data_IF_404348195310
#
_entry.id   IF_404348195310
#
_cell.length_a   1.000
_cell.length_b   1.000
_cell.length_c   1.000
_cell.angle_alpha   90.00
_cell.angle_beta   90.00
_cell.angle_gamma   90.00
#
_symmetry.space_group_name_H-M   'P 1'
#
loop_
_entity.id
_entity.type
_entity.pdbx_description
1 polymer ?
#
# COMPACT_ATOMS: atom_id res chain seq x y z
N UNK A 1 -4.67 -23.60 -17.73
CA UNK A 1 -5.27 -23.52 -16.47
C UNK A 1 -4.48 -23.48 -15.11
N UNK A 2 -3.56 -23.85 -15.31
CA UNK A 2 -2.43 -24.33 -14.07
C UNK A 2 -2.08 -22.95 -13.90
N UNK A 3 -1.40 -22.01 -15.17
CA UNK A 3 -0.99 -20.53 -14.84
C UNK A 3 -2.08 -19.26 -14.18
N UNK A 4 -3.57 -19.43 -15.10
CA UNK A 4 -4.51 -18.94 -14.31
C UNK A 4 -4.62 -18.93 -13.08
N UNK A 5 -4.53 -20.06 -12.80
CA UNK A 5 -5.27 -20.35 -11.02
C UNK A 5 -3.90 -19.81 -10.59
N UNK A 6 -2.55 -19.97 -10.76
CA UNK A 6 -1.34 -20.11 -10.18
C UNK A 6 -1.55 -18.09 -10.07
N UNK A 7 -1.53 -17.50 -10.97
CA UNK A 7 -1.78 -16.26 -11.36
C UNK A 7 -2.67 -15.17 -10.36
N UNK A 8 -4.34 -15.72 -10.54
CA UNK A 8 -5.12 -15.89 -9.27
C UNK A 8 -4.47 -15.44 -8.07
N UNK A 9 -4.46 -16.72 -7.54
CA UNK A 9 -4.22 -16.99 -6.01
C UNK A 9 -2.63 -16.36 -5.67
N UNK A 10 -2.05 -15.93 -6.00
CA UNK A 10 -0.49 -14.94 -6.35
C UNK A 10 -1.06 -13.41 -6.25
N UNK A 11 -2.03 -12.95 -6.67
CA UNK A 11 -2.63 -11.79 -7.22
C UNK A 11 -3.23 -11.24 -6.01
N UNK A 12 -4.39 -12.17 -5.85
CA UNK A 12 -5.91 -12.19 -3.99
C UNK A 12 -4.96 -12.23 -3.26
N UNK A 13 -3.93 -13.60 -3.25
CA UNK A 13 -3.26 -13.87 -2.06
C UNK A 13 -2.07 -13.03 -1.65
N UNK A 14 -1.10 -12.23 -2.58
CA UNK A 14 -0.28 -11.56 -1.94
C UNK A 14 -0.94 -10.01 -1.82
N UNK A 15 -2.34 -9.40 -2.07
CA UNK A 15 -2.87 -8.49 -2.26
C UNK A 15 -3.94 -8.74 -0.78
N UNK A 16 -4.12 -9.73 -0.46
CA UNK A 16 -4.82 -10.03 1.42
C UNK A 16 -3.74 -9.97 1.92
N UNK A 17 -2.53 -10.22 1.42
CA UNK A 17 -1.09 -10.57 3.05
C UNK A 17 -0.85 -9.34 2.96
N UNK A 18 -0.42 -8.17 1.94
CA UNK A 18 -0.32 -6.87 1.63
C UNK A 18 -1.35 -6.03 2.86
N UNK A 19 -2.36 -6.20 1.91
CA UNK A 19 -3.50 -5.08 2.98
C UNK A 19 -3.03 -5.63 4.83
N UNK A 20 -3.54 -6.76 5.30
CA UNK A 20 -3.43 -7.41 6.34
C UNK A 20 -2.09 -6.64 7.09
N UNK A 21 -1.10 -6.85 6.05
CA UNK A 21 0.20 -6.72 6.86
C UNK A 21 0.56 -4.95 7.27
N UNK A 22 0.45 -4.19 5.88
CA UNK A 22 0.05 -2.77 6.07
C UNK A 22 -0.70 -2.34 7.29
N UNK A 23 -2.13 -3.30 7.54
CA UNK A 23 -2.41 -3.05 9.14
C UNK A 23 -2.20 -3.08 9.93
N UNK A 24 -1.40 -4.85 10.70
CA UNK A 24 -0.89 -5.45 11.26
C UNK A 24 0.42 -4.58 11.76
N UNK A 25 1.38 -3.79 10.90
CA UNK A 25 2.55 -3.59 11.14
C UNK A 25 3.08 -2.10 12.24
N UNK A 26 1.86 -1.02 11.59
CA UNK A 26 1.82 -0.46 12.31
C UNK A 26 0.65 -0.08 13.32
N UNK A 27 0.09 -1.21 13.79
CA UNK A 27 -0.50 -1.08 14.94
C UNK A 27 0.44 -2.20 16.02
N UNK A 28 1.39 -3.11 15.51
CA UNK A 28 2.33 -3.64 16.40
C UNK A 28 3.31 -2.94 16.74
N UNK A 29 3.72 -2.02 15.58
CA UNK A 29 4.46 -0.78 16.40
C UNK A 29 4.64 -0.17 17.09
N UNK A 30 2.81 0.36 17.31
CA UNK A 30 2.31 1.67 18.07
C UNK A 30 2.30 0.79 19.54
N UNK A 31 2.16 -0.63 19.34
CA UNK A 31 1.67 -1.20 20.80
C UNK A 31 3.15 -1.53 21.06
N UNK A 32 4.22 -1.93 20.56
CA UNK A 32 5.57 -1.90 20.77
C UNK A 32 5.86 -1.02 21.62
N UNK A 33 6.01 0.49 20.69
CA UNK A 33 6.47 1.65 21.50
C UNK A 33 5.76 1.87 23.06
N UNK A 34 4.38 1.65 23.04
CA UNK A 34 3.93 1.76 23.86
C UNK A 34 3.89 0.86 25.20
N UNK A 35 4.28 -0.15 24.51
CA UNK A 35 5.01 -1.46 25.84
C UNK A 35 6.10 -1.44 26.34
N UNK A 36 7.13 -0.84 25.52
CA UNK A 36 8.36 -0.38 25.87
C UNK A 36 8.22 0.86 26.91
N UNK A 37 7.18 1.78 26.17
CA UNK A 37 7.29 2.90 27.11
C UNK A 37 6.60 2.70 29.06
N UNK A 38 5.73 1.64 28.60
CA UNK A 38 4.87 1.31 30.12
C UNK A 38 6.32 0.41 30.83
N UNK A 39 7.05 -0.56 30.33
CA UNK A 39 7.66 -1.62 30.73
C UNK A 39 9.33 -0.65 31.80
N UNK A 40 9.19 1.01 31.24
CA UNK A 40 9.91 1.20 31.91
C UNK A 40 11.24 1.47 31.54
N UNK A 41 11.79 1.03 30.38
CA UNK A 41 13.09 1.17 29.81
C UNK A 41 13.38 1.90 29.15
N UNK A 42 12.53 3.11 28.56
CA UNK A 42 13.19 4.67 28.22
C UNK A 42 11.91 5.22 29.10
N UNK A 43 13.05 5.34 30.85
CA UNK A 43 12.38 6.75 31.93
C UNK A 43 13.34 7.71 30.79
N UNK A 44 13.11 8.57 30.20
CA UNK A 44 12.98 9.93 30.47
C UNK A 44 12.64 10.93 30.93
N UNK A 45 13.06 11.75 31.92
CA UNK A 45 12.83 12.67 32.85
C UNK A 45 11.88 13.50 32.29
N UNK A 46 11.38 14.36 32.63
CA UNK A 46 10.06 14.91 32.36
C UNK A 46 8.55 14.51 32.29
N UNK A 47 8.42 13.69 32.94
CA UNK A 47 6.33 13.81 33.70
C UNK A 47 5.88 15.06 33.55
N UNK A 48 6.21 16.09 32.12
CA UNK A 48 5.28 17.19 32.31
C UNK A 48 3.75 16.38 31.35
N UNK A 49 3.13 16.29 32.49
CA UNK A 49 1.99 16.00 31.93
C UNK A 49 0.65 16.79 31.23
N UNK A 50 1.29 17.84 30.49
CA UNK A 50 -0.28 18.28 29.45
C UNK A 50 -0.27 17.59 28.65
N UNK A 51 -1.88 17.32 28.62
CA UNK A 51 -2.24 16.27 27.45
C UNK A 51 -2.34 17.17 26.20
N UNK A 52 -1.48 17.61 25.92
CA UNK A 52 -1.44 18.64 24.26
C UNK A 52 -1.44 17.41 23.13
N UNK A 53 -2.52 18.19 21.97
CA UNK A 53 -2.37 17.83 20.81
C UNK A 53 -1.24 16.80 20.35
N UNK A 54 -0.21 17.82 20.28
CA UNK A 54 0.70 18.36 19.93
C UNK A 54 2.21 17.09 20.31
N UNK A 55 2.01 16.77 21.49
CA UNK A 55 2.80 15.32 22.27
C UNK A 55 2.20 14.02 21.75
N UNK A 56 0.94 14.17 21.75
CA UNK A 56 0.35 12.71 21.28
C UNK A 56 0.66 12.83 19.26
N UNK A 57 0.41 13.67 18.73
CA UNK A 57 1.32 13.53 17.36
C UNK A 57 2.74 13.20 17.38
N UNK A 58 3.45 13.85 18.11
CA UNK A 58 5.14 13.17 18.04
C UNK A 58 4.91 11.80 18.37
N UNK A 59 4.33 11.29 18.98
CA UNK A 59 4.05 9.48 19.35
C UNK A 59 3.63 8.49 17.71
N UNK A 60 3.22 9.34 16.75
CA UNK A 60 2.28 8.74 15.42
C UNK A 60 3.88 8.35 15.04
N UNK A 61 3.60 7.85 13.70
CA UNK A 61 4.75 7.39 12.87
C UNK A 61 5.13 8.35 11.99
N UNK A 62 6.31 8.47 11.65
CA UNK A 62 6.77 9.54 10.38
C UNK A 62 6.76 8.68 9.27
N UNK A 63 6.42 9.82 8.23
CA UNK A 63 6.04 9.48 6.55
C UNK A 63 7.88 8.36 6.02
N UNK A 64 9.20 8.97 6.71
CA UNK A 64 10.11 8.11 6.87
C UNK A 64 10.53 9.03 5.02
N UNK A 65 12.02 8.98 4.92
CA UNK A 65 12.61 9.30 3.39
C UNK A 65 12.16 8.76 1.71
N UNK A 66 10.59 7.86 2.15
CA UNK A 66 10.41 7.20 1.15
C UNK A 66 8.76 7.54 0.32
N UNK A 67 8.43 8.38 1.75
CA UNK A 67 7.37 8.89 1.41
C UNK A 67 5.92 8.26 1.06
N UNK A 68 5.35 8.65 -0.19
CA UNK A 68 4.68 7.53 -0.67
C UNK A 68 4.97 6.64 -1.90
N UNK A 69 6.19 6.26 -2.05
CA UNK A 69 7.10 5.62 -2.73
C UNK A 69 6.42 3.64 -2.85
N UNK A 70 6.41 3.31 -1.90
CA UNK A 70 5.77 1.98 -1.63
C UNK A 70 4.37 2.05 -1.93
N UNK A 71 3.39 2.92 -1.94
CA UNK A 71 2.10 2.64 -1.72
C UNK A 71 1.86 2.98 -3.60
N UNK A 72 2.65 3.59 -3.73
CA UNK A 72 2.42 3.60 -5.40
C UNK A 72 2.93 2.98 -6.34
N UNK A 73 4.01 1.95 -5.58
CA UNK A 73 4.75 0.52 -6.46
C UNK A 73 3.50 -0.71 -5.70
N UNK A 74 2.47 -0.52 -5.24
CA UNK A 74 1.91 -1.35 -4.60
C UNK A 74 1.09 -1.32 -5.96
N UNK A 75 0.13 -0.03 -6.58
CA UNK A 75 -0.86 0.31 -7.07
C UNK A 75 -0.23 0.10 -8.58
N UNK A 76 0.75 0.68 -8.70
CA UNK A 76 1.67 0.39 -10.29
C UNK A 76 1.68 -1.61 -10.36
N UNK A 77 2.01 -2.30 -9.89
CA UNK A 77 2.44 -3.59 -9.45
C UNK A 77 0.58 -4.42 -9.88
N UNK A 78 -0.02 -4.15 -8.80
CA UNK A 78 -1.84 -4.51 -9.29
C UNK A 78 -1.78 -4.20 -10.59
N UNK A 79 -2.21 -2.97 -11.07
CA UNK A 79 -2.52 -2.59 -12.50
C UNK A 79 -1.51 -3.34 -13.30
N UNK A 80 -0.24 -3.74 -13.36
CA UNK A 80 0.62 -4.85 -14.34
C UNK A 80 0.02 -5.84 -14.49
N UNK A 81 -0.52 -6.64 -12.98
CA UNK A 81 -0.79 -7.76 -13.15
C UNK A 81 -2.28 -7.64 -14.26
N UNK A 82 -3.33 -6.89 -13.79
CA UNK A 82 -4.19 -6.81 -14.32
C UNK A 82 -4.45 -6.32 -15.99
N UNK A 83 -3.76 -5.89 -16.22
CA UNK A 83 -3.12 -5.29 -17.36
C UNK A 83 -2.57 -6.34 -18.10
N UNK A 84 -1.75 -7.06 -17.97
CA UNK A 84 -0.62 -7.80 -18.80
C UNK A 84 -1.50 -9.32 -18.95
N UNK A 85 -2.30 -9.92 -17.88
CA UNK A 85 -2.85 -10.83 -17.69
C UNK A 85 -4.43 -11.34 -17.60
N UNK A 86 -4.34 -9.92 -18.77
CA UNK A 86 -6.39 -9.97 -18.47
C UNK A 86 -7.31 -11.00 -19.70
N UNK A 87 -5.94 -11.34 -20.84
CA UNK A 87 -6.77 -12.33 -21.94
C UNK A 87 -6.67 -13.87 -21.02
N UNK A 88 -5.75 -14.21 -20.16
CA UNK A 88 -5.77 -15.18 -19.50
C UNK A 88 -7.20 -15.16 -18.11
N UNK A 89 -7.46 -14.12 -17.63
CA UNK A 89 -8.30 -14.29 -16.68
C UNK A 89 -9.37 -12.47 -16.80
N UNK A 90 -10.77 -12.65 -17.40
CA UNK A 90 -11.26 -11.83 -17.95
C UNK A 90 -12.28 -11.11 -16.37
N UNK A 91 -11.81 -11.75 -15.28
CA UNK A 91 -12.57 -11.34 -14.40
C UNK A 91 -11.74 -10.26 -13.56
N UNK A 92 -10.29 -10.80 -13.90
CA UNK A 92 -8.84 -9.96 -12.78
C UNK A 92 -9.42 -8.60 -12.45
N UNK A 93 -9.93 -7.84 -13.22
CA UNK A 93 -10.14 -6.52 -12.71
C UNK A 93 -11.40 -5.93 -12.01
N UNK A 94 -11.92 -7.27 -11.66
CA UNK A 94 -13.19 -6.59 -10.91
C UNK A 94 -13.20 -7.34 -9.54
N UNK A 95 -12.23 -8.18 -9.42
CA UNK A 95 -11.07 -8.62 -8.42
C UNK A 95 -10.38 -7.36 -7.95
N UNK A 96 -9.61 -6.79 -8.61
CA UNK A 96 -8.76 -5.68 -8.35
C UNK A 96 -9.43 -4.04 -7.79
N UNK A 97 -10.66 -4.29 -8.87
CA UNK A 97 -11.84 -3.20 -8.38
C UNK A 97 -12.39 -2.98 -6.69
N UNK A 98 -12.10 -4.50 -6.23
CA UNK A 98 -13.23 -4.87 -4.86
C UNK A 98 -11.59 -4.56 -3.62
N UNK A 99 -10.62 -4.49 -4.48
CA UNK A 99 -9.33 -4.59 -3.42
C UNK A 99 -9.22 -2.86 -3.14
N UNK A 100 -9.20 -2.13 -4.39
CA UNK A 100 -9.07 -0.88 -4.30
C UNK A 100 -9.91 -0.29 -3.28
N UNK A 101 -11.42 -0.33 -3.43
CA UNK A 101 -12.21 0.21 -2.41
C UNK A 101 -11.97 -0.18 -0.98
N UNK A 102 -11.25 -1.83 -0.88
CA UNK A 102 -10.78 -2.17 0.31
C UNK A 102 -9.83 -1.64 1.13
N UNK A 103 -8.51 -1.31 0.27
CA UNK A 103 -7.45 -1.02 0.41
C UNK A 103 -7.28 1.27 0.71
N UNK A 104 -8.13 1.54 -0.45
CA UNK A 104 -8.83 2.84 -0.25
C UNK A 104 -9.04 3.32 1.10
N UNK A 105 -9.95 2.85 1.63
CA UNK A 105 -10.52 2.75 3.62
C UNK A 105 -9.45 2.37 4.30
N UNK A 106 -8.58 1.58 4.32
CA UNK A 106 -7.59 0.55 5.22
C UNK A 106 -6.26 1.66 4.96
N UNK A 107 -6.02 2.49 3.79
CA UNK A 107 -4.85 3.78 3.57
C UNK A 107 -5.36 4.45 4.35
N UNK A 108 -6.82 5.48 4.14
CA UNK A 108 -7.20 6.37 4.69
C UNK A 108 -6.94 6.27 6.14
N UNK A 109 -7.41 5.11 7.17
CA UNK A 109 -7.83 4.59 8.35
C UNK A 109 -6.22 4.55 8.95
N UNK A 110 -5.17 4.29 8.23
CA UNK A 110 -3.37 3.96 8.26
C UNK A 110 -3.06 5.51 8.42
N UNK A 111 -3.48 6.42 7.28
CA UNK A 111 -2.73 7.41 7.53
C UNK A 111 -3.13 8.34 9.10
N UNK A 112 -4.73 8.46 8.87
CA UNK A 112 -5.69 9.27 10.12
C UNK A 112 -5.06 8.70 10.89
N UNK A 113 -4.95 7.41 11.68
CA UNK A 113 -4.87 6.71 13.22
C UNK A 113 -3.34 6.37 13.19
N UNK A 114 -2.56 6.96 12.63
CA UNK A 114 -0.92 6.10 12.48
C UNK A 114 -0.21 6.76 12.13
N UNK A 115 -0.31 7.54 10.99
CA UNK A 115 0.77 8.49 10.39
C UNK A 115 0.76 9.94 11.37
N UNK A 116 2.12 10.87 11.55
CA UNK A 116 1.89 11.97 11.65
C UNK A 116 1.47 12.93 10.33
N UNK A 117 0.45 14.02 10.45
CA UNK A 117 0.26 15.00 9.16
C UNK A 117 1.39 15.30 8.67
N UNK A 118 1.16 14.46 7.72
CA UNK A 118 2.56 15.12 6.17
C UNK A 118 2.52 16.75 6.16
N UNK A 119 3.60 17.56 5.70
CA UNK A 119 3.75 18.35 5.04
C UNK A 119 2.89 18.69 3.34
N UNK A 120 1.86 19.65 3.33
CA UNK A 120 0.99 19.33 2.01
C UNK A 120 2.34 19.99 0.96
N UNK A 121 2.22 19.35 0.26
CA UNK A 121 3.67 19.57 -1.14
C UNK A 121 2.39 19.68 -2.47
N UNK A 122 2.80 20.91 -2.92
CA UNK A 122 2.12 20.89 -4.69
C UNK A 122 2.77 20.48 -5.64
N UNK A 123 2.13 19.27 -6.42
CA UNK A 123 2.34 18.83 -7.22
C UNK A 123 1.54 18.56 -8.56
N UNK A 124 2.42 18.81 -9.66
CA UNK A 124 1.71 18.88 -10.82
C UNK A 124 0.96 17.83 -11.65
N UNK A 125 2.10 16.17 -11.04
CA UNK A 125 1.71 15.18 -11.48
C UNK A 125 1.96 14.18 -10.70
N UNK A 126 1.82 13.10 -10.85
CA UNK A 126 1.90 11.69 -9.75
C UNK A 126 3.20 11.79 -10.66
N UNK A 127 4.54 12.32 -11.61
CA UNK A 127 5.24 12.34 -11.35
C UNK A 127 6.24 11.01 -12.92
N UNK A 128 7.02 9.95 -12.17
CA UNK A 128 7.61 8.95 -13.04
C UNK A 128 6.59 8.13 -13.27
N UNK A 129 5.72 7.77 -12.31
CA UNK A 129 4.85 6.99 -12.60
C UNK A 129 3.93 6.53 -13.02
N UNK A 130 3.48 8.00 -14.04
CA UNK A 130 2.81 7.88 -15.21
C UNK A 130 3.48 7.57 -16.85
N UNK A 131 5.14 7.74 -16.74
CA UNK A 131 5.93 7.04 -17.48
C UNK A 131 5.51 5.59 -17.31
N UNK A 132 5.64 4.81 -16.14
CA UNK A 132 5.89 3.73 -16.26
C UNK A 132 4.13 2.84 -16.68
N UNK A 133 3.47 3.61 -15.78
CA UNK A 133 2.30 3.02 -16.65
C UNK A 133 1.87 2.47 -17.88
N UNK A 134 2.38 3.98 -18.55
CA UNK A 134 2.46 3.96 -19.82
C UNK A 134 3.24 2.90 -21.09
N UNK A 135 4.13 2.80 -20.01
CA UNK A 135 5.42 1.54 -20.65
C UNK A 135 4.77 0.36 -20.13
N UNK A 136 3.70 0.23 -19.04
CA UNK A 136 3.17 -1.16 -18.58
C UNK A 136 2.52 -1.12 -19.99
N UNK A 137 1.38 -0.33 -20.27
CA UNK A 137 0.37 -0.19 -20.61
C UNK A 137 0.59 -0.52 -22.30
N UNK A 138 1.99 0.03 -23.03
CA UNK A 138 2.43 -0.42 -24.17
C UNK A 138 2.54 -2.32 -24.28
N UNK A 139 3.53 -2.61 -22.94
CA UNK A 139 3.88 -4.01 -23.51
C UNK A 139 2.62 -4.81 -22.99
N UNK A 140 1.68 -4.50 -22.10
CA UNK A 140 -0.02 -5.46 -22.04
C UNK A 140 -0.38 -5.76 -23.36
N UNK A 141 -0.69 -4.58 -24.16
CA UNK A 141 -1.52 -4.91 -25.23
C UNK A 141 -0.37 -5.47 -25.95
N UNK A 142 0.85 -5.85 -26.70
CA UNK A 142 1.56 -6.71 -26.88
C UNK A 142 1.26 -8.05 -26.46
N UNK A 143 2.13 -8.12 -25.09
CA UNK A 143 1.20 -9.17 -24.55
C UNK A 143 0.16 -10.07 -24.67
N UNK A 144 -1.11 -9.16 -24.40
CA UNK A 144 -2.24 -10.10 -24.66
C UNK A 144 -2.05 -10.35 -26.11
N UNK A 145 -1.98 -9.30 -27.12
CA UNK A 145 -2.53 -10.00 -28.38
C UNK A 145 -1.31 -11.29 -28.54
N UNK A 146 -0.35 -11.32 -27.96
CA UNK A 146 0.65 -12.70 -28.47
C UNK A 146 -0.11 -14.18 -27.47
N UNK A 147 -0.66 -13.76 -26.20
CA UNK A 147 -1.46 -14.46 -25.42
C UNK A 147 -2.81 -15.38 -26.45
N UNK A 148 -3.29 -14.36 -26.98
CA UNK A 148 -4.44 -14.43 -28.05
C UNK A 148 -4.07 -15.31 -29.24
N UNK A 149 -3.02 -15.22 -29.87
CA UNK A 149 -2.73 -16.24 -30.93
C UNK A 149 -2.05 -17.35 -30.43
N UNK A 150 -1.93 -17.77 -29.59
CA UNK A 150 -1.62 -19.25 -28.85
C UNK A 150 -2.08 -19.92 -27.51
N UNK A 151 -3.53 -18.95 -27.97
CA UNK A 151 -4.70 -19.76 -27.06
C UNK A 151 -5.60 -20.27 -28.29
#
# INVERSE_FOLDING_TARGET
MELCIQLAIIMVGKQALNSILEMVVPYLMKMFNTFTIKTGLQKKEEDMKYCNQWTEDYKLLDWGPRGLFPEYLEMVLQYGFVTIFVAAFPLAPFFALLNNVLEMRLDAKKFLRFYRRPVPHRVKSIGVWFRILDVIGRISVITNVISSFNS
#
